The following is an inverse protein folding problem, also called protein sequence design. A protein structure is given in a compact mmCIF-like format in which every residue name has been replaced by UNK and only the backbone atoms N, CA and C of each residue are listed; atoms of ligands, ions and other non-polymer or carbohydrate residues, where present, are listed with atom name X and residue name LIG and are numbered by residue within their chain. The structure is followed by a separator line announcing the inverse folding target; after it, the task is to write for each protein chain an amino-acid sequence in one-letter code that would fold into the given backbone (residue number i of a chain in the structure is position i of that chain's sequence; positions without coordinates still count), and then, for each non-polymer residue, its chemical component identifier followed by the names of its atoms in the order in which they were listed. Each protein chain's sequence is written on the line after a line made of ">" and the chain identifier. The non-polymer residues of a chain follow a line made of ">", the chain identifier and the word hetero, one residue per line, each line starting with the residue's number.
data_IF_187158564971
#
_entry.id   IF_187158564971
#
_cell.length_a   1.000
_cell.length_b   1.000
_cell.length_c   1.000
_cell.angle_alpha   90.00
_cell.angle_beta   90.00
_cell.angle_gamma   90.00
#
_symmetry.space_group_name_H-M   'P 1'
#
loop_
_entity.id
_entity.type
_entity.pdbx_description
1 polymer ?
#
# COMPACT_ATOMS: atom_id res chain seq x y z
N UNK A 1 -5.18 50.78 30.03
CA UNK A 1 -6.23 49.95 29.48
C UNK A 1 -5.78 49.20 28.07
N UNK A 2 -4.44 49.06 27.82
CA UNK A 2 -4.56 48.44 26.72
C UNK A 2 -3.36 46.85 26.71
N UNK A 3 -3.48 46.34 28.05
CA UNK A 3 -2.58 45.11 28.31
C UNK A 3 -3.27 43.91 28.31
N UNK A 4 -4.83 43.76 27.74
CA UNK A 4 -5.47 42.46 28.03
C UNK A 4 -5.90 41.98 26.82
N UNK A 5 -6.28 42.69 25.67
CA UNK A 5 -5.91 42.29 24.05
C UNK A 5 -4.62 41.89 23.41
N UNK A 6 -3.78 42.41 23.89
CA UNK A 6 -2.63 42.29 23.36
C UNK A 6 -1.83 40.47 23.89
N UNK A 7 -1.94 40.12 24.76
CA UNK A 7 -1.43 38.95 25.64
C UNK A 7 -2.20 37.96 25.43
N UNK A 8 -3.69 38.23 25.03
CA UNK A 8 -4.60 37.16 23.99
C UNK A 8 -4.45 36.88 22.80
N UNK A 9 -3.99 37.60 22.21
CA UNK A 9 -3.67 37.54 20.61
C UNK A 9 -2.11 36.49 20.61
N UNK A 10 -1.47 36.48 21.79
CA UNK A 10 -0.26 36.03 21.00
C UNK A 10 0.15 34.46 22.15
N UNK A 11 -1.13 34.19 22.82
CA UNK A 11 -1.25 32.94 22.85
C UNK A 11 -1.72 31.72 21.54
N UNK A 12 -2.35 32.01 21.08
CA UNK A 12 -2.91 31.75 20.19
C UNK A 12 -2.28 31.23 18.79
N UNK A 13 -1.68 32.70 18.57
CA UNK A 13 -0.75 32.82 17.34
C UNK A 13 0.73 32.05 17.81
N UNK A 14 0.64 31.93 18.91
CA UNK A 14 2.48 31.06 19.41
C UNK A 14 1.88 29.96 19.11
N UNK A 15 0.99 28.98 19.74
CA UNK A 15 0.45 27.63 19.74
C UNK A 15 0.15 27.41 17.96
N UNK A 16 -0.60 27.90 17.36
CA UNK A 16 -0.14 27.88 15.80
C UNK A 16 0.71 27.94 14.96
N UNK A 17 1.53 28.92 15.35
CA UNK A 17 2.90 29.30 14.87
C UNK A 17 3.57 27.93 14.70
N UNK A 18 3.83 27.70 16.09
CA UNK A 18 4.81 26.88 16.49
C UNK A 18 3.87 25.36 15.45
N UNK A 19 2.82 25.42 15.84
CA UNK A 19 2.54 23.92 14.93
C UNK A 19 2.88 24.22 13.59
N UNK A 20 2.48 25.47 12.64
CA UNK A 20 2.71 25.59 11.34
C UNK A 20 4.38 25.32 11.19
N UNK A 21 5.42 25.88 12.03
CA UNK A 21 6.81 25.58 11.96
C UNK A 21 7.02 24.22 11.69
N UNK A 22 6.56 23.33 12.49
CA UNK A 22 6.53 21.65 12.44
C UNK A 22 6.10 21.32 11.05
N UNK A 23 4.66 21.66 10.88
CA UNK A 23 4.52 21.53 9.74
C UNK A 23 5.16 22.17 8.25
N UNK A 24 6.08 23.00 8.34
CA UNK A 24 6.86 24.13 7.53
C UNK A 24 8.16 23.04 7.33
N UNK A 25 8.88 22.59 8.43
CA UNK A 25 10.11 21.93 8.17
C UNK A 25 9.65 20.25 7.75
N UNK A 26 8.13 19.64 8.26
CA UNK A 26 8.31 18.44 7.75
C UNK A 26 8.10 18.52 6.05
N UNK A 27 7.14 19.61 5.37
CA UNK A 27 7.22 20.12 4.24
C UNK A 27 8.01 20.01 3.30
N UNK A 28 9.68 21.02 3.83
CA UNK A 28 10.72 20.71 3.49
C UNK A 28 11.61 19.73 3.10
N UNK A 29 11.63 18.61 4.06
CA UNK A 29 12.36 17.68 4.30
C UNK A 29 11.70 16.56 2.90
N UNK A 30 10.38 16.49 3.07
CA UNK A 30 9.32 16.10 2.07
C UNK A 30 10.01 16.22 0.60
N UNK A 31 10.09 18.16 0.27
CA UNK A 31 10.54 18.52 -1.42
C UNK A 31 11.59 18.01 -1.00
N UNK A 32 12.87 17.46 -0.24
CA UNK A 32 13.91 17.26 0.04
C UNK A 32 13.83 15.90 -0.75
N UNK A 33 13.16 14.99 0.08
CA UNK A 33 13.42 13.43 -0.30
C UNK A 33 12.36 13.95 -2.07
N UNK A 34 11.45 14.72 -2.11
CA UNK A 34 11.06 14.36 -3.59
C UNK A 34 12.04 14.39 -4.39
N UNK A 35 13.08 15.64 -4.51
CA UNK A 35 13.88 15.73 -5.00
C UNK A 35 15.10 14.76 -5.49
N UNK A 36 14.91 14.01 -4.55
CA UNK A 36 16.07 12.78 -4.69
C UNK A 36 15.59 11.69 -5.24
N UNK A 37 13.77 11.60 -5.08
CA UNK A 37 13.63 10.57 -5.71
C UNK A 37 13.08 10.64 -7.36
N UNK A 38 13.10 11.83 -7.76
CA UNK A 38 12.93 12.17 -9.01
C UNK A 38 14.28 11.83 -9.58
N UNK A 39 15.12 12.30 -8.94
CA UNK A 39 16.41 11.59 -9.68
C UNK A 39 17.24 10.42 -9.51
N UNK A 40 16.88 9.74 -8.43
CA UNK A 40 17.51 8.22 -8.07
C UNK A 40 16.88 7.82 -7.76
N UNK A 41 15.43 6.69 -7.78
CA UNK A 41 15.24 6.08 -6.64
C UNK A 41 15.96 5.45 -6.19
N UNK A 42 15.89 4.65 -4.46
CA UNK A 42 16.43 4.05 -4.17
C UNK A 42 15.63 3.11 -2.79
N UNK A 43 15.66 1.56 -2.91
CA UNK A 43 15.29 1.08 -2.03
C UNK A 43 15.17 2.15 -0.34
N UNK A 44 16.10 2.52 0.00
CA UNK A 44 16.65 3.22 1.42
C UNK A 44 16.07 4.55 1.47
N UNK A 45 15.44 4.94 0.39
CA UNK A 45 14.52 6.26 0.12
C UNK A 45 13.38 6.09 0.16
N UNK A 46 12.94 4.71 0.00
CA UNK A 46 11.09 4.51 0.00
C UNK A 46 10.98 4.18 1.82
N UNK A 47 12.05 3.74 2.31
CA UNK A 47 11.89 3.41 3.80
C UNK A 47 11.81 4.51 4.91
N UNK A 48 12.79 5.84 4.47
CA UNK A 48 12.53 6.93 4.66
C UNK A 48 11.32 7.74 4.54
N UNK A 49 11.28 7.65 3.71
CA UNK A 49 9.53 8.13 3.17
C UNK A 49 8.11 7.35 4.41
N UNK A 50 8.57 6.09 4.24
CA UNK A 50 7.72 5.25 4.66
C UNK A 50 7.66 5.82 6.87
N UNK A 51 8.89 6.13 6.78
CA UNK A 51 8.71 6.40 8.17
C UNK A 51 8.35 8.17 8.41
N UNK A 52 8.92 8.60 7.44
CA UNK A 52 7.90 10.19 7.56
C UNK A 52 6.70 10.02 7.44
N UNK A 53 6.21 9.61 6.73
CA UNK A 53 4.56 9.33 6.36
C UNK A 53 4.09 8.81 7.98
N UNK A 54 4.50 7.66 8.93
CA UNK A 54 4.12 7.50 10.10
C UNK A 54 4.36 8.00 11.27
N UNK A 55 5.36 9.17 11.13
CA UNK A 55 5.57 10.28 11.82
C UNK A 55 4.25 11.48 11.95
N UNK A 56 3.98 11.53 10.83
CA UNK A 56 2.76 12.71 10.01
C UNK A 56 1.64 11.92 10.50
N UNK A 57 1.19 10.95 10.55
CA UNK A 57 0.15 10.22 10.69
C UNK A 57 -0.08 10.01 12.29
N UNK A 58 1.13 9.86 12.83
CA UNK A 58 1.31 10.00 14.41
C UNK A 58 0.58 11.34 14.90
N UNK A 59 1.45 12.70 14.71
CA UNK A 59 1.26 13.68 14.75
C UNK A 59 -0.34 14.32 14.18
N UNK A 60 -0.71 14.16 12.82
CA UNK A 60 -2.14 13.75 12.86
C UNK A 60 -3.13 13.68 13.84
N UNK A 61 -2.83 12.16 14.00
CA UNK A 61 -3.59 11.33 15.10
C UNK A 61 -3.73 12.36 16.66
N UNK A 62 -2.28 12.60 17.10
CA UNK A 62 -2.21 13.52 18.64
C UNK A 62 -3.26 14.86 17.89
N UNK A 63 -3.09 15.44 16.58
CA UNK A 63 -3.29 16.83 16.82
C UNK A 63 -5.22 16.57 16.67
N UNK A 64 -6.25 15.84 15.95
CA UNK A 64 -7.60 15.83 15.81
C UNK A 64 -8.19 16.06 17.11
N UNK A 65 -7.92 15.08 18.43
CA UNK A 65 -8.66 15.31 19.59
C UNK A 65 -8.47 17.02 19.93
N UNK A 66 -7.56 17.68 19.84
CA UNK A 66 -7.30 19.07 20.33
C UNK A 66 -8.40 20.14 19.39
N UNK A 67 -8.61 19.87 18.00
CA UNK A 67 -10.06 20.55 17.37
C UNK A 67 -10.91 19.90 17.89
N UNK A 68 -11.23 18.57 18.30
CA UNK A 68 -12.46 18.53 18.92
C UNK A 68 -13.01 18.86 19.66
N UNK A 69 -11.84 19.19 20.70
CA UNK A 69 -11.85 19.63 22.18
C UNK A 69 -12.15 21.60 21.84
N UNK A 70 -11.30 22.08 20.60
CA UNK A 70 -11.56 22.97 20.56
C UNK A 70 -13.26 23.25 20.11
N UNK A 71 -13.65 22.79 18.80
CA UNK A 71 -14.51 22.65 18.51
C UNK A 71 -16.02 22.34 19.70
N UNK A 72 -16.09 21.59 20.31
CA UNK A 72 -16.95 21.30 21.87
C UNK A 72 -16.85 22.16 22.37
N UNK A 73 -15.63 22.99 22.75
CA UNK A 73 -15.97 24.51 23.46
C UNK A 73 -16.80 25.45 23.40
N UNK A 74 -16.34 25.94 21.86
CA UNK A 74 -17.46 26.58 20.77
C UNK A 74 -18.38 26.57 20.62
N UNK A 75 -18.65 24.94 20.81
CA UNK A 75 -20.15 24.74 19.78
C UNK A 75 -21.21 24.44 21.39
N UNK A 76 -20.55 24.05 22.27
CA UNK A 76 -21.26 24.22 23.78
C UNK A 76 -21.52 25.46 24.43
N UNK A 77 -23.14 25.75 23.58
CA UNK A 77 -23.78 26.72 24.16
C UNK A 77 -25.32 25.85 24.34
N UNK A 78 -25.20 25.93 25.74
CA UNK A 78 -26.42 25.52 26.62
C UNK A 78 -27.06 24.41 26.13
N UNK A 79 -27.26 22.91 26.80
CA UNK A 79 -28.19 22.51 27.18
C UNK A 79 -29.01 23.72 28.45
N UNK A 80 -30.35 24.07 28.46
CA UNK A 80 -31.34 25.02 29.26
C UNK A 80 -30.92 24.26 30.47
N UNK A 81 -30.64 25.39 31.28
CA UNK A 81 -30.45 25.68 32.76
C UNK A 81 -28.72 25.66 32.99
N UNK A 82 -27.50 25.75 32.75
CA UNK A 82 -26.26 25.82 33.13
C UNK A 82 -26.00 27.26 32.72
N UNK A 83 -25.74 28.08 34.20
CA UNK A 83 -25.31 29.14 34.17
C UNK A 83 -23.52 30.04 33.24
N UNK A 84 -22.78 28.65 33.06
CA UNK A 84 -21.34 28.91 32.32
C UNK A 84 -21.75 29.61 30.91
N UNK A 85 -22.00 30.90 30.81
CA UNK A 85 -22.07 31.16 29.46
C UNK A 85 -20.75 31.68 28.87
N UNK A 86 -20.28 30.78 27.95
CA UNK A 86 -18.64 31.39 26.99
C UNK A 86 -19.43 32.87 26.62
N UNK A 87 -18.65 33.28 26.98
CA UNK A 87 -18.42 35.29 26.58
C UNK A 87 -18.92 35.23 25.01
N UNK A 88 -19.24 35.79 24.26
CA UNK A 88 -19.72 35.83 23.04
C UNK A 88 -18.03 36.43 22.03
N UNK A 89 -17.53 37.32 22.89
CA UNK A 89 -16.24 37.32 22.23
C UNK A 89 -15.19 36.40 22.33
N UNK A 90 -14.99 35.50 23.68
CA UNK A 90 -14.33 33.93 23.55
C UNK A 90 -14.58 33.48 22.68
N UNK A 91 -16.17 33.07 21.78
CA UNK A 91 -16.62 32.15 20.70
C UNK A 91 -16.01 32.99 19.63
N UNK A 92 -15.95 34.02 18.98
CA UNK A 92 -15.32 34.58 17.84
C UNK A 92 -13.25 33.87 18.32
N UNK A 93 -13.21 34.56 19.11
CA UNK A 93 -11.38 34.07 19.23
C UNK A 93 -11.37 32.23 19.03
N UNK A 94 -11.84 31.49 19.80
CA UNK A 94 -12.11 30.21 19.54
C UNK A 94 -12.68 29.78 18.51
N UNK A 95 -12.90 30.56 17.57
CA UNK A 95 -13.88 30.44 15.96
C UNK A 95 -12.22 30.48 15.33
N UNK A 96 -11.80 31.43 15.44
CA UNK A 96 -10.79 31.92 14.46
C UNK A 96 -9.65 30.77 15.20
N UNK A 97 -8.81 30.11 16.09
CA UNK A 97 -8.05 29.32 16.89
C UNK A 97 -8.67 27.98 15.62
N UNK A 98 -9.90 27.56 15.73
CA UNK A 98 -10.24 26.66 14.93
C UNK A 98 -10.10 26.77 13.53
N UNK A 99 -10.28 27.50 13.01
CA UNK A 99 -10.00 28.05 11.78
C UNK A 99 -9.06 27.29 11.46
N UNK A 100 -7.57 28.09 12.02
CA UNK A 100 -6.52 27.84 11.57
C UNK A 100 -6.18 26.40 12.33
N UNK A 101 -6.28 25.97 13.35
CA UNK A 101 -6.33 24.60 13.44
C UNK A 101 -6.89 23.52 12.27
N UNK A 102 -7.89 23.58 11.78
CA UNK A 102 -8.68 23.03 10.42
C UNK A 102 -7.37 22.85 9.41
N UNK A 103 -6.99 24.89 9.00
CA UNK A 103 -6.14 24.66 7.91
C UNK A 103 -4.68 24.24 8.45
N UNK A 104 -4.40 23.88 9.51
CA UNK A 104 -2.73 23.11 9.56
C UNK A 104 -2.97 21.24 9.58
N UNK A 105 -4.23 21.29 9.95
CA UNK A 105 -4.70 19.73 9.70
C UNK A 105 -5.01 18.89 8.65
N UNK A 106 -5.09 20.22 7.84
CA UNK A 106 -5.61 19.90 6.41
C UNK A 106 -4.35 19.99 5.47
N UNK A 107 -3.38 20.82 5.73
CA UNK A 107 -1.97 20.78 5.32
C UNK A 107 -1.09 19.44 5.72
N UNK A 108 -1.42 18.86 6.92
CA UNK A 108 -0.64 17.64 6.88
C UNK A 108 -1.49 16.51 6.04
N UNK A 109 -2.80 16.53 6.42
CA UNK A 109 -3.51 15.77 5.39
C UNK A 109 -2.75 15.51 3.90
N UNK A 110 -2.65 16.87 3.19
CA UNK A 110 -1.89 17.01 2.03
C UNK A 110 -0.82 16.44 1.78
N UNK A 111 0.51 16.75 2.90
CA UNK A 111 1.24 16.44 2.94
C UNK A 111 1.68 14.75 3.55
N UNK A 112 0.97 13.67 4.12
CA UNK A 112 0.49 12.54 3.92
C UNK A 112 0.18 12.13 2.58
N UNK A 113 -0.51 12.78 1.75
CA UNK A 113 -0.84 12.08 0.11
C UNK A 113 -0.04 12.25 -0.71
N UNK A 114 0.74 13.47 -0.37
CA UNK A 114 2.04 13.56 -1.75
C UNK A 114 3.06 12.72 -1.43
N UNK A 115 3.26 12.43 0.36
CA UNK A 115 4.57 11.22 0.87
C UNK A 115 3.86 10.05 -0.11
N UNK A 116 2.80 9.23 0.24
CA UNK A 116 2.14 8.12 -0.53
C UNK A 116 2.08 8.15 -2.10
N UNK A 117 2.15 9.17 -2.46
CA UNK A 117 2.43 9.34 -4.25
C UNK A 117 3.56 9.33 -4.57
N UNK A 118 4.33 9.87 -3.78
CA UNK A 118 6.08 9.56 -3.76
C UNK A 118 6.64 8.84 -3.29
N UNK A 119 6.11 7.60 -2.71
CA UNK A 119 6.32 6.13 -2.31
C UNK A 119 5.74 5.43 -3.46
N UNK A 120 4.22 5.81 -4.47
CA UNK A 120 4.22 4.47 -5.55
C UNK A 120 5.05 4.83 -6.27
N UNK A 121 5.40 6.04 -6.54
CA UNK A 121 6.52 6.61 -7.57
C UNK A 121 7.59 6.07 -7.19
N UNK A 122 8.57 6.01 -6.47
CA UNK A 122 9.57 5.18 -6.14
C UNK A 122 9.59 4.13 -6.27
N UNK A 123 8.46 2.91 -5.73
CA UNK A 123 8.25 1.79 -5.70
C UNK A 123 8.20 0.95 -7.15
N UNK A 124 7.80 2.31 -7.86
CA UNK A 124 7.06 1.99 -9.53
C UNK A 124 8.43 2.37 -10.30
N UNK A 125 8.90 3.53 -10.03
CA UNK A 125 9.80 3.99 -10.65
C UNK A 125 12.03 3.75 -10.25
N UNK A 126 11.76 2.98 -9.59
CA UNK A 126 12.81 1.61 -8.71
C UNK A 126 12.73 0.65 -10.12
N UNK A 127 13.85 0.88 -11.63
CA UNK A 127 13.90 -0.33 -11.98
C UNK A 127 14.15 -1.38 -11.35
N UNK A 128 14.32 -3.03 -11.22
CA UNK A 128 15.01 -3.37 -10.28
C UNK A 128 16.54 -3.83 -11.14
N UNK A 129 17.04 -2.90 -11.17
CA UNK A 129 18.59 -2.95 -11.64
C UNK A 129 19.13 -3.56 -10.35
N UNK A 130 18.82 -4.72 -10.12
CA UNK A 130 20.09 -5.30 -9.22
C UNK A 130 19.38 -6.53 -8.84
N UNK A 131 18.59 -7.41 -9.80
CA UNK A 131 18.57 -8.65 -8.75
C UNK A 131 19.85 -9.38 -9.12
N UNK A 132 20.04 -9.75 -7.73
CA UNK A 132 21.65 -10.27 -7.48
C UNK A 132 21.66 -11.80 -7.89
N UNK A 133 20.05 -12.43 -8.09
CA UNK A 133 19.99 -13.50 -8.70
C UNK A 133 20.12 -13.79 -10.22
N UNK A 134 19.46 -12.79 -11.29
CA UNK A 134 19.92 -12.58 -12.94
C UNK A 134 21.10 -12.28 -13.54
N UNK A 135 22.36 -11.67 -12.57
CA UNK A 135 23.64 -10.93 -12.80
C UNK A 135 24.37 -12.40 -12.59
N UNK A 136 24.43 -13.31 -12.05
CA UNK A 136 24.72 -14.80 -11.99
C UNK A 136 24.37 -15.32 -13.16
N UNK A 137 26.27 -15.37 -13.88
CA UNK A 137 25.60 -15.57 -15.01
C UNK A 137 25.09 -17.12 -15.50
N UNK A 138 25.51 -17.87 -13.90
CA UNK A 138 25.07 -19.53 -13.91
C UNK A 138 23.43 -19.34 -13.41
N UNK A 139 22.79 -18.82 -13.38
CA UNK A 139 20.97 -18.89 -12.84
C UNK A 139 20.28 -18.95 -14.02
N UNK A 140 21.08 -18.42 -15.64
CA UNK A 140 20.17 -18.55 -16.59
C UNK A 140 20.29 -20.22 -17.36
N UNK A 141 21.59 -20.64 -16.65
CA UNK A 141 22.14 -21.90 -16.97
C UNK A 141 21.50 -22.91 -15.83
N UNK A 142 20.98 -23.08 -14.91
CA UNK A 142 19.91 -23.41 -13.87
C UNK A 142 19.22 -23.45 -14.54
N UNK A 143 18.07 -21.99 -14.75
CA UNK A 143 16.70 -22.28 -15.25
C UNK A 143 17.05 -23.25 -16.51
N UNK A 144 17.55 -23.25 -17.39
CA UNK A 144 17.52 -24.18 -18.18
C UNK A 144 17.42 -25.81 -17.95
N UNK A 145 18.47 -25.90 -16.91
CA UNK A 145 18.77 -27.38 -16.61
C UNK A 145 17.34 -28.02 -15.87
N UNK A 146 16.89 -27.07 -15.09
CA UNK A 146 15.86 -27.54 -14.53
C UNK A 146 14.36 -27.56 -15.30
N UNK A 147 14.06 -26.83 -16.06
CA UNK A 147 13.33 -26.43 -17.45
C UNK A 147 13.66 -27.97 -18.13
N UNK A 148 14.95 -28.20 -18.67
CA UNK A 148 15.18 -29.20 -19.13
C UNK A 148 14.70 -30.70 -18.72
N UNK A 149 15.37 -31.14 -17.41
CA UNK A 149 14.93 -31.92 -16.54
C UNK A 149 13.46 -32.20 -16.72
N UNK A 150 12.64 -31.36 -15.64
CA UNK A 150 11.11 -31.47 -15.74
C UNK A 150 10.42 -31.81 -17.05
N UNK A 151 10.92 -31.76 -18.31
CA UNK A 151 10.35 -31.68 -19.69
C UNK A 151 10.61 -32.98 -20.18
N UNK A 152 12.07 -33.44 -19.74
CA UNK A 152 12.43 -34.54 -20.14
C UNK A 152 11.76 -36.14 -19.43
N UNK A 153 11.17 -35.54 -17.72
CA UNK A 153 10.41 -36.59 -17.23
C UNK A 153 9.29 -36.45 -17.73
N UNK A 154 8.42 -35.56 -18.06
CA UNK A 154 6.98 -35.51 -18.67
C UNK A 154 7.29 -36.16 -20.10
N UNK A 155 8.34 -36.42 -20.79
CA UNK A 155 8.08 -36.74 -22.14
C UNK A 155 8.19 -38.37 -21.83
N UNK A 156 9.37 -38.77 -21.13
CA UNK A 156 9.24 -40.58 -20.32
C UNK A 156 8.45 -40.93 -19.97
N UNK A 157 7.36 -40.04 -19.29
CA UNK A 157 5.94 -40.58 -18.43
C UNK A 157 5.14 -40.90 -20.15
N UNK A 158 5.36 -39.80 -20.73
CA UNK A 158 4.22 -40.03 -21.82
C UNK A 158 4.77 -40.97 -22.74
N UNK A 159 5.93 -41.03 -23.47
CA UNK A 159 6.45 -42.78 -23.81
C UNK A 159 6.08 -43.60 -23.34
N UNK A 160 6.38 -43.80 -21.83
CA UNK A 160 6.34 -44.95 -21.10
C UNK A 160 4.21 -45.94 -20.83
N UNK A 161 3.89 -44.54 -21.18
CA UNK A 161 2.26 -44.76 -21.16
C UNK A 161 1.41 -45.13 -22.24
N UNK A 162 2.14 -44.62 -23.42
CA UNK A 162 1.79 -45.02 -24.62
C UNK A 162 2.28 -46.31 -25.41
N UNK A 163 3.83 -46.42 -25.21
CA UNK A 163 4.17 -48.04 -24.90
C UNK A 163 3.56 -49.04 -24.67
N UNK A 164 3.01 -48.48 -23.20
CA UNK A 164 2.30 -49.50 -22.92
C UNK A 164 0.93 -49.53 -23.08
N UNK A 165 0.48 -48.60 -23.71
CA UNK A 165 -1.21 -48.36 -24.07
C UNK A 165 -0.95 -49.49 -25.49
N UNK A 166 -0.37 -49.29 -26.33
CA UNK A 166 -0.07 -49.94 -27.87
C UNK A 166 0.21 -51.22 -27.17
N UNK A 167 1.10 -51.58 -26.20
CA UNK A 167 1.07 -53.18 -26.24
C UNK A 167 0.10 -53.70 -25.20
N UNK A 168 -0.86 -52.96 -24.83
CA UNK A 168 -2.25 -53.70 -24.39
C UNK A 168 -3.20 -53.67 -25.32
N UNK A 169 -3.00 -53.02 -26.53
CA UNK A 169 -4.17 -53.12 -27.43
C UNK A 169 -3.58 -54.38 -28.43
N UNK A 170 -2.24 -54.36 -28.74
CA UNK A 170 -1.94 -55.82 -28.90
C UNK A 170 -2.70 -57.13 -28.57
N UNK A 171 -2.42 -57.30 -26.93
CA UNK A 171 -2.99 -58.09 -26.12
C UNK A 171 -4.63 -58.37 -26.05
N UNK A 172 -5.50 -57.23 -26.63
CA UNK A 172 -6.90 -57.45 -26.81
C UNK A 172 -7.30 -57.70 -28.77
N UNK A 173 -7.05 -58.99 -28.59
CA UNK A 173 -7.39 -59.27 -30.08
C UNK A 173 -8.28 -60.96 -29.80
N UNK A 174 -9.21 -60.67 -29.28
CA UNK A 174 -9.91 -61.65 -29.42
C UNK A 174 -10.36 -62.51 -30.17
N UNK A 175 -9.71 -63.81 -30.97
CA UNK A 175 -10.04 -64.33 -32.00
C UNK A 175 -11.39 -63.87 -32.63
N UNK A 176 -11.24 -63.49 -34.14
CA UNK A 176 -12.16 -63.94 -34.85
C UNK A 176 -12.07 -65.16 -34.89
N UNK A 177 -12.25 -66.04 -34.92
CA UNK A 177 -12.45 -67.62 -35.08
C UNK A 177 -13.76 -68.02 -34.60
N UNK A 178 -15.06 -67.35 -34.72
CA UNK A 178 -16.46 -67.42 -34.79
C UNK A 178 -17.01 -67.55 -36.30
N UNK A 179 -16.47 -68.35 -37.07
CA UNK A 179 -17.13 -68.25 -38.53
C UNK A 179 -16.81 -69.32 -39.28
N UNK A 180 -16.07 -70.58 -38.98
CA UNK A 180 -16.31 -71.97 -39.70
C UNK A 180 -16.98 -72.43 -38.80
N UNK A 181 -17.75 -72.37 -37.82
CA UNK A 181 -19.02 -73.32 -36.93
C UNK A 181 -20.38 -73.02 -37.37
N UNK A 182 -20.73 -71.94 -38.33
CA UNK A 182 -22.29 -71.77 -38.37
C UNK A 182 -22.23 -72.44 -40.09
N UNK A 183 -21.62 -73.20 -40.93
CA UNK A 183 -22.15 -74.06 -42.22
C UNK A 183 -22.01 -75.66 -42.14
N UNK A 184 -22.83 -76.05 -41.03
CA UNK A 184 -23.44 -77.35 -41.49
C UNK A 184 -24.48 -77.72 -41.73
N UNK A 185 -24.94 -78.09 -42.59
CA UNK A 185 -26.10 -78.15 -43.72
C UNK A 185 -26.46 -80.05 -43.24
N UNK A 186 -27.93 -79.78 -42.81
CA UNK A 186 -28.62 -80.90 -42.26
C UNK A 186 -29.98 -81.05 -42.55
N UNK A 187 -29.81 -81.62 -43.84
CA UNK A 187 -31.23 -81.95 -44.77
C UNK A 187 -31.07 -82.87 -45.78
N UNK A 188 -31.32 -84.23 -45.33
CA UNK A 188 -32.28 -85.40 -45.62
C UNK A 188 -32.28 -85.94 -44.91
#
# INVERSE_FOLDING_TARGET
>A
MFSSSACRMDISILCVAAATIVVNAYRDELVALENNVLCRPNAQLTKDLHLLTGELNQFKHTFLPTLALIRNLRDNTLVDGADWHISNLARVYLGDIQDHCTVINDALADLITLADNLINLAMYGTNFVVFPELTHRDGIMYFWKLCGIVTALVVAIFAFGFYWMNRRSKRYRPGMEISRQLREPRCY
#
